data_IF_687992562376
#
_entry.id   IF_687992562376
#
_cell.length_a   1.000
_cell.length_b   1.000
_cell.length_c   1.000
_cell.angle_alpha   90.00
_cell.angle_beta   90.00
_cell.angle_gamma   90.00
#
_symmetry.space_group_name_H-M   'P 1'
#
loop_
_entity.id
_entity.type
_entity.pdbx_description
1 polymer ?
#
# COMPACT_ATOMS: atom_id res chain seq x y z
N UNK A 1 23.71 34.00 30.89
CA UNK A 1 22.22 33.96 30.63
C UNK A 1 21.31 32.46 30.67
N UNK A 2 20.94 32.16 31.57
CA UNK A 2 20.23 30.82 31.07
C UNK A 2 19.90 29.95 30.05
N UNK A 3 19.54 29.56 29.66
CA UNK A 3 18.92 28.59 28.67
C UNK A 3 17.62 28.62 29.03
N UNK A 4 16.59 28.79 28.06
CA UNK A 4 14.98 29.18 28.63
C UNK A 4 14.44 27.61 28.18
N UNK A 5 14.42 27.49 26.53
CA UNK A 5 14.00 26.90 25.77
C UNK A 5 14.57 26.66 24.20
N UNK A 6 14.17 25.99 23.18
CA UNK A 6 14.66 25.62 22.14
C UNK A 6 13.28 26.74 20.95
N UNK A 7 13.77 27.46 20.05
CA UNK A 7 12.78 28.00 19.13
C UNK A 7 12.80 27.29 17.71
N UNK A 8 12.20 26.67 16.83
CA UNK A 8 12.75 26.06 15.44
C UNK A 8 11.69 26.72 14.70
N UNK A 9 11.88 27.99 13.71
CA UNK A 9 11.31 28.73 12.41
C UNK A 9 11.17 27.86 11.62
N UNK A 10 10.28 27.59 11.15
CA UNK A 10 10.21 26.86 9.68
C UNK A 10 9.12 27.50 8.87
N UNK A 11 10.28 27.76 7.67
CA UNK A 11 9.92 28.60 6.32
C UNK A 11 9.41 28.23 5.39
N UNK A 12 8.40 28.06 4.74
CA UNK A 12 7.83 27.69 3.82
C UNK A 12 8.46 28.40 2.18
N UNK A 13 9.21 27.85 1.58
CA UNK A 13 10.25 28.57 0.41
C UNK A 13 9.11 28.86 -0.33
N UNK A 14 7.95 28.38 -0.85
CA UNK A 14 6.83 28.85 -1.77
C UNK A 14 5.97 30.05 -1.75
N UNK A 15 5.84 30.05 -0.21
CA UNK A 15 4.29 31.04 -0.61
C UNK A 15 4.75 32.07 0.91
N UNK A 16 6.27 31.84 1.34
CA UNK A 16 7.06 32.63 2.08
C UNK A 16 6.34 32.55 3.81
N UNK A 17 5.69 31.91 4.06
CA UNK A 17 4.87 31.77 5.68
C UNK A 17 5.90 30.74 6.35
N UNK A 18 5.84 31.68 7.74
CA UNK A 18 7.04 30.96 8.37
C UNK A 18 5.93 30.53 9.72
N UNK A 19 6.86 29.86 10.39
CA UNK A 19 5.57 29.05 11.40
C UNK A 19 6.76 28.43 12.98
N UNK A 20 6.68 28.82 13.91
CA UNK A 20 7.03 28.56 15.13
C UNK A 20 6.96 27.31 16.02
N UNK A 21 7.98 26.77 16.50
CA UNK A 21 7.88 25.77 17.06
C UNK A 21 8.51 25.36 18.34
N UNK A 22 7.75 25.66 19.84
CA UNK A 22 8.34 25.54 20.75
C UNK A 22 9.25 24.41 21.14
N UNK A 23 10.37 23.92 21.56
CA UNK A 23 11.04 22.75 22.18
C UNK A 23 11.75 22.65 23.88
N UNK A 24 10.52 21.86 24.41
CA UNK A 24 11.50 21.95 25.64
C UNK A 24 13.74 21.95 25.95
N UNK A 25 13.82 22.66 26.88
CA UNK A 25 15.34 22.43 27.39
C UNK A 25 15.96 22.14 27.33
N UNK A 26 15.36 20.62 27.39
CA UNK A 26 16.18 19.54 28.04
C UNK A 26 15.85 18.46 26.89
N UNK A 27 15.15 18.64 25.94
CA UNK A 27 14.52 17.93 24.95
C UNK A 27 15.97 18.56 23.42
N UNK A 28 16.42 17.39 22.85
CA UNK A 28 17.25 17.64 21.83
C UNK A 28 17.10 17.27 20.48
N UNK A 29 15.48 17.03 20.38
CA UNK A 29 15.15 16.16 18.74
C UNK A 29 13.29 17.08 19.16
N UNK A 30 12.42 17.35 18.52
CA UNK A 30 11.49 17.45 17.92
C UNK A 30 10.83 17.21 16.56
N UNK A 31 9.52 16.44 16.77
CA UNK A 31 8.63 16.05 15.43
C UNK A 31 7.81 17.47 15.20
N UNK A 32 8.02 17.79 13.53
CA UNK A 32 7.50 18.73 13.07
C UNK A 32 5.79 18.01 12.47
N UNK A 33 5.21 18.57 12.38
CA UNK A 33 3.70 17.74 11.91
C UNK A 33 3.30 18.82 11.01
N UNK A 34 2.05 18.48 10.34
CA UNK A 34 1.19 19.48 10.01
C UNK A 34 1.75 20.08 8.80
N UNK A 35 3.17 19.73 8.03
CA UNK A 35 3.47 20.38 6.88
C UNK A 35 3.25 20.17 5.47
N UNK A 36 2.99 20.85 4.80
CA UNK A 36 2.33 20.20 3.22
C UNK A 36 3.33 19.40 2.20
N UNK A 37 2.66 18.45 1.97
CA UNK A 37 3.83 17.58 0.89
C UNK A 37 4.45 17.71 -0.27
N UNK A 38 5.08 17.15 -0.43
CA UNK A 38 6.59 17.70 -1.58
C UNK A 38 6.90 19.09 -1.41
N UNK A 39 6.96 19.71 -0.24
CA UNK A 39 7.26 21.15 0.17
C UNK A 39 8.62 21.03 1.00
N UNK A 40 9.07 21.93 0.11
CA UNK A 40 10.84 23.08 0.38
C UNK A 40 10.43 23.73 1.62
N UNK A 41 11.06 23.72 2.48
CA UNK A 41 11.38 24.10 4.02
C UNK A 41 13.02 24.05 4.06
N UNK A 42 12.52 25.34 5.31
CA UNK A 42 13.85 26.14 5.92
C UNK A 42 14.06 26.30 7.00
N UNK A 43 14.79 25.59 7.99
CA UNK A 43 14.63 25.51 9.16
C UNK A 43 15.50 26.09 10.14
N UNK A 44 15.18 26.88 11.02
CA UNK A 44 16.33 27.94 11.79
C UNK A 44 16.25 27.21 13.56
N UNK A 45 16.97 27.18 13.90
CA UNK A 45 16.58 26.86 15.16
C UNK A 45 17.65 27.54 16.29
N UNK A 46 17.12 28.17 17.27
CA UNK A 46 17.32 29.21 18.10
C UNK A 46 17.57 28.41 19.41
N UNK A 47 18.52 28.87 20.65
CA UNK A 47 18.37 28.79 22.00
C UNK A 47 18.16 30.45 22.35
N UNK A 48 16.83 29.97 23.66
CA UNK A 48 15.73 31.34 23.81
C UNK A 48 16.53 31.14 25.59
N UNK A 49 16.80 31.96 25.84
CA UNK A 49 17.31 32.83 27.10
C UNK A 49 16.13 33.41 27.99
N UNK A 50 16.17 33.00 28.95
CA UNK A 50 14.89 33.16 30.38
C UNK A 50 14.43 35.28 30.14
N UNK A 51 15.33 36.36 29.67
CA UNK A 51 15.11 37.22 29.00
C UNK A 51 14.50 37.33 27.58
N UNK A 52 14.08 36.50 27.39
CA UNK A 52 13.18 36.07 25.67
C UNK A 52 14.55 36.56 24.45
N UNK A 53 15.76 36.57 24.69
CA UNK A 53 16.66 36.61 23.64
C UNK A 53 17.34 35.47 23.12
N UNK A 54 16.88 35.52 21.94
CA UNK A 54 17.70 34.85 20.63
C UNK A 54 19.08 34.07 20.80
N UNK A 55 19.61 33.11 20.39
CA UNK A 55 20.69 33.09 19.90
C UNK A 55 20.96 33.17 18.47
N UNK A 56 22.62 33.25 18.15
CA UNK A 56 22.75 33.43 16.54
C UNK A 56 22.34 32.23 16.13
N UNK A 57 21.37 32.10 14.85
CA UNK A 57 21.29 31.06 14.03
C UNK A 57 22.36 29.92 13.46
N UNK A 58 22.85 29.05 13.56
CA UNK A 58 23.36 28.40 12.58
C UNK A 58 22.81 28.40 10.90
N UNK A 59 23.53 27.94 10.23
CA UNK A 59 23.22 27.81 8.93
C UNK A 59 21.56 27.14 8.85
N UNK A 60 20.37 27.21 7.72
CA UNK A 60 19.25 26.72 8.14
C UNK A 60 19.42 25.44 7.52
N UNK A 61 18.63 24.48 7.98
CA UNK A 61 18.26 22.87 7.15
C UNK A 61 17.75 23.53 6.29
N UNK A 62 17.85 22.83 5.28
CA UNK A 62 17.14 22.50 4.33
C UNK A 62 16.20 21.35 4.17
N UNK A 63 14.91 21.39 3.76
CA UNK A 63 14.37 19.72 3.51
C UNK A 63 13.45 19.59 2.88
N UNK A 64 12.95 19.01 1.94
CA UNK A 64 12.09 18.70 1.33
C UNK A 64 10.91 18.13 1.81
N UNK A 65 10.14 17.98 2.06
CA UNK A 65 8.67 16.83 3.08
C UNK A 65 8.41 16.11 1.54
N UNK A 66 8.04 14.66 2.11
CA UNK A 66 7.80 13.40 0.98
C UNK A 66 6.15 13.61 0.39
N UNK A 67 6.35 13.03 -0.45
CA UNK A 67 4.64 13.00 -1.11
C UNK A 67 3.81 11.91 -0.14
N UNK A 68 2.48 12.60 -0.19
CA UNK A 68 1.81 11.52 0.47
C UNK A 68 1.24 10.58 0.25
N UNK A 69 1.31 9.19 0.90
CA UNK A 69 0.78 8.07 -0.21
C UNK A 69 -0.68 8.15 0.17
N UNK A 70 -1.14 6.90 -1.01
CA UNK A 70 -2.96 7.02 -0.52
C UNK A 70 -3.63 5.83 0.12
N UNK A 71 -4.26 6.51 0.64
CA UNK A 71 -5.03 6.28 2.11
C UNK A 71 -5.81 4.83 2.00
N UNK A 72 -5.96 4.30 2.28
CA UNK A 72 -7.14 3.36 2.96
C UNK A 72 -7.15 2.57 1.35
N UNK A 73 -6.18 1.77 1.14
CA UNK A 73 -5.98 0.71 -0.23
C UNK A 73 -6.22 -0.74 0.42
N UNK A 74 -7.16 -1.00 0.02
CA UNK A 74 -8.05 -2.24 0.12
C UNK A 74 -8.68 -3.05 -1.73
N UNK A 75 -8.89 -4.36 -1.14
CA UNK A 75 -9.74 -4.89 -2.10
C UNK A 75 -10.72 -5.59 -1.43
N UNK A 76 -12.41 -5.45 -1.91
CA UNK A 76 -13.48 -6.35 -1.04
C UNK A 76 -13.46 -7.61 -1.49
N UNK A 77 -13.82 -8.20 -1.01
CA UNK A 77 -13.81 -9.98 -0.80
C UNK A 77 -14.61 -10.88 -1.86
N UNK A 78 -16.14 -9.57 -2.50
CA UNK A 78 -16.54 -9.71 -3.49
C UNK A 78 -15.86 -9.37 -4.68
N UNK A 79 -14.59 -8.10 -4.42
CA UNK A 79 -14.25 -7.98 -5.97
C UNK A 79 -12.80 -8.42 -6.16
N UNK A 80 -12.61 -9.70 -5.00
CA UNK A 80 -11.86 -10.94 -5.63
C UNK A 80 -12.11 -11.76 -6.22
N UNK A 81 -11.78 -11.86 -8.11
CA UNK A 81 -12.14 -12.93 -8.87
C UNK A 81 -10.64 -14.12 -8.99
N UNK A 82 -10.91 -15.05 -9.82
CA UNK A 82 -10.32 -15.79 -10.27
C UNK A 82 -8.92 -15.35 -10.64
N UNK A 83 -9.45 -14.63 -11.86
CA UNK A 83 -8.72 -13.63 -12.68
C UNK A 83 -8.05 -12.16 -12.51
N UNK A 84 -8.91 -11.83 -11.46
CA UNK A 84 -8.97 -10.23 -11.71
C UNK A 84 -9.05 -10.08 -10.15
N UNK A 85 -8.91 -8.81 -9.93
CA UNK A 85 -9.12 -8.00 -8.73
C UNK A 85 -9.45 -6.37 -8.86
N UNK A 86 -10.51 -5.60 -7.84
CA UNK A 86 -10.70 -4.37 -8.24
C UNK A 86 -9.98 -3.43 -6.78
N UNK A 87 -9.01 -2.95 -7.01
CA UNK A 87 -8.43 -2.16 -5.76
C UNK A 87 -9.42 -0.57 -5.89
N UNK A 88 -9.54 -0.39 -4.58
CA UNK A 88 -9.94 0.78 -3.88
C UNK A 88 -8.76 1.47 -3.24
N UNK A 89 -8.98 2.66 -3.32
CA UNK A 89 -8.65 3.58 -2.29
C UNK A 89 -9.29 4.75 -2.39
N UNK A 90 -8.76 5.91 -1.54
CA UNK A 90 -9.01 7.43 -0.98
C UNK A 90 -8.13 8.13 -1.97
N UNK A 91 -9.03 9.07 -2.52
CA UNK A 91 -7.93 10.23 -3.48
C UNK A 91 -6.95 10.73 -2.89
N UNK A 92 -5.62 10.57 -3.47
CA UNK A 92 -4.34 11.41 -2.99
C UNK A 92 -5.00 13.22 -2.86
N UNK A 93 -4.22 13.40 -2.07
CA UNK A 93 -5.19 14.57 -1.19
C UNK A 93 -4.04 16.19 -2.56
N UNK A 94 -2.87 15.49 -2.61
CA UNK A 94 -2.22 16.70 -3.42
C UNK A 94 -2.16 16.03 -5.03
N UNK A 95 -2.52 15.28 -5.41
CA UNK A 95 -2.25 14.30 -6.97
C UNK A 95 -3.42 13.56 -7.36
N UNK A 96 -3.90 13.28 -8.96
CA UNK A 96 -4.84 13.02 -9.32
C UNK A 96 -4.18 11.37 -9.90
N UNK A 97 -3.14 11.38 -9.59
CA UNK A 97 -2.62 10.08 -10.48
C UNK A 97 -1.86 8.79 -9.27
N UNK A 98 -2.26 7.59 -8.92
CA UNK A 98 -1.52 6.93 -8.24
C UNK A 98 -0.84 5.62 -9.39
N UNK A 99 0.66 5.38 -8.86
CA UNK A 99 1.29 4.34 -9.67
C UNK A 99 0.39 2.85 -9.11
N UNK A 100 0.44 1.70 -9.03
CA UNK A 100 0.04 0.68 -9.40
C UNK A 100 1.22 -0.34 -8.97
N UNK A 101 1.66 -1.28 -8.39
CA UNK A 101 2.90 -2.49 -8.45
C UNK A 101 2.16 -3.95 -7.86
N UNK A 102 2.34 -4.34 -9.14
CA UNK A 102 1.83 -6.22 -8.61
C UNK A 102 2.88 -7.00 -9.36
N UNK A 103 2.80 -7.86 -7.92
CA UNK A 103 3.83 -8.62 -8.10
C UNK A 103 3.57 -10.55 -7.55
N UNK A 104 3.51 -11.39 -8.48
CA UNK A 104 2.99 -12.48 -7.28
C UNK A 104 4.42 -12.72 -6.71
N UNK A 105 4.10 -13.70 -5.76
CA UNK A 105 4.58 -13.68 -4.42
C UNK A 105 5.33 -15.10 -5.02
N UNK A 106 5.27 -16.05 -5.86
CA UNK A 106 5.98 -17.13 -6.15
C UNK A 106 7.06 -16.82 -7.44
N UNK A 107 6.69 -15.65 -7.79
CA UNK A 107 7.26 -15.41 -9.18
C UNK A 107 7.92 -13.75 -9.18
N UNK A 108 9.30 -13.45 -8.73
CA UNK A 108 9.65 -12.20 -8.14
C UNK A 108 10.19 -11.43 -9.48
N UNK A 109 9.80 -12.11 -10.65
CA UNK A 109 10.86 -11.58 -12.21
C UNK A 109 9.95 -10.92 -13.01
N UNK A 110 8.77 -11.05 -12.66
CA UNK A 110 7.36 -10.06 -13.76
C UNK A 110 7.08 -8.62 -12.24
N UNK A 111 6.88 -7.90 -12.76
CA UNK A 111 6.22 -6.92 -12.36
C UNK A 111 5.43 -6.07 -12.80
N UNK A 112 4.24 -5.76 -12.81
CA UNK A 112 3.26 -4.98 -14.11
C UNK A 112 3.19 -3.71 -13.15
N UNK A 113 3.42 -2.96 -13.83
CA UNK A 113 3.56 -1.24 -13.20
C UNK A 113 2.04 -0.56 -14.29
N UNK A 114 1.22 0.07 -13.42
CA UNK A 114 0.38 0.90 -14.12
C UNK A 114 -0.21 2.24 -13.25
N UNK A 115 -0.36 3.02 -14.20
CA UNK A 115 -0.35 4.62 -14.14
C UNK A 115 -1.95 4.42 -14.25
N UNK A 116 -2.25 5.22 -12.97
CA UNK A 116 -4.23 5.03 -13.48
C UNK A 116 -4.53 6.85 -12.72
N UNK A 117 -5.02 7.61 -13.86
CA UNK A 117 -5.61 9.01 -13.59
C UNK A 117 -7.11 9.47 -12.97
N UNK A 118 -7.11 9.86 -12.29
CA UNK A 118 -8.77 10.17 -11.56
C UNK A 118 -9.99 9.13 -11.24
N UNK A 119 -9.13 8.68 -10.71
CA UNK A 119 -9.53 7.45 -10.27
C UNK A 119 -9.46 6.79 -8.64
N UNK A 120 -10.40 6.27 -8.11
CA UNK A 120 -10.25 5.81 -6.56
C UNK A 120 -10.65 4.30 -6.57
N UNK A 121 -10.77 4.04 -8.03
CA UNK A 121 -11.22 2.20 -7.75
C UNK A 121 -10.12 1.87 -9.63
N UNK A 122 -9.70 0.36 -9.33
CA UNK A 122 -9.20 0.05 -10.95
C UNK A 122 -9.28 -1.63 -10.64
N UNK A 123 -9.34 -1.89 -11.62
CA UNK A 123 -9.66 -3.58 -11.58
C UNK A 123 -8.30 -4.18 -12.33
N UNK A 124 -7.78 -5.10 -11.92
CA UNK A 124 -6.60 -5.49 -12.64
C UNK A 124 -6.68 -7.12 -13.07
N UNK A 125 -6.69 -7.22 -14.15
CA UNK A 125 -7.01 -8.55 -15.17
C UNK A 125 -6.20 -9.05 -15.39
N UNK A 126 -6.37 -10.76 -15.86
CA UNK A 126 -4.93 -11.27 -16.76
C UNK A 126 -4.31 -12.03 -15.37
N UNK A 127 -4.63 -11.93 -13.85
CA UNK A 127 -4.27 -12.75 -13.22
C UNK A 127 -4.22 -14.40 -12.94
N UNK A 128 -3.31 -15.00 -12.33
CA UNK A 128 -3.53 -16.16 -12.03
C UNK A 128 -4.42 -16.94 -11.22
N UNK A 129 -5.33 -17.57 -11.11
CA UNK A 129 -6.19 -17.96 -10.03
C UNK A 129 -5.24 -18.75 -8.75
N UNK A 130 -5.97 -18.53 -7.80
CA UNK A 130 -5.31 -18.93 -6.82
C UNK A 130 -3.45 -18.47 -6.11
N UNK A 131 -3.32 -17.69 -7.29
CA UNK A 131 -2.16 -16.93 -6.71
C UNK A 131 -1.85 -16.32 -5.70
N UNK A 132 -1.16 -15.63 -4.88
CA UNK A 132 -1.12 -14.46 -4.19
C UNK A 132 -0.08 -13.57 -4.77
N UNK A 133 -0.58 -12.15 -4.57
CA UNK A 133 0.01 -11.10 -4.83
C UNK A 133 0.20 -10.24 -4.06
N UNK A 134 1.38 -9.44 -4.19
CA UNK A 134 1.84 -8.26 -3.24
C UNK A 134 1.63 -7.13 -4.40
N UNK A 135 0.48 -6.13 -3.80
CA UNK A 135 0.00 -4.73 -4.52
C UNK A 135 0.41 -3.67 -3.75
N UNK A 136 1.17 -2.63 -4.44
CA UNK A 136 1.80 -1.60 -4.02
C UNK A 136 1.43 -0.91 -4.43
N UNK A 137 1.04 0.75 -3.65
CA UNK A 137 0.43 1.88 -4.55
C UNK A 137 1.16 2.99 -4.19
N UNK A 138 1.23 4.04 -5.19
CA UNK A 138 2.22 5.05 -4.78
C UNK A 138 1.58 6.27 -5.40
N UNK A 139 1.65 7.55 -4.37
CA UNK A 139 1.15 8.67 -5.41
C UNK A 139 1.79 9.24 -5.88
N UNK A 140 1.27 9.90 -7.24
CA UNK A 140 2.50 10.50 -8.38
C UNK A 140 2.38 12.25 -8.32
N UNK A 141 3.64 12.44 -8.06
CA UNK A 141 3.07 14.24 -8.18
C UNK A 141 4.64 14.16 -8.92
N UNK A 142 4.10 15.17 -10.15
CA UNK A 142 5.92 15.82 -10.58
C UNK A 142 6.84 15.02 -11.21
N UNK A 143 6.16 13.63 -11.80
CA UNK A 143 7.28 12.28 -11.50
C UNK A 143 8.15 11.74 -10.83
N UNK A 144 7.81 11.95 -9.43
CA UNK A 144 8.05 11.71 -8.22
C UNK A 144 7.00 10.51 -7.69
N UNK A 145 7.36 9.42 -6.91
CA UNK A 145 6.58 8.80 -6.09
C UNK A 145 6.49 8.93 -4.25
N UNK A 146 5.41 8.60 -4.00
CA UNK A 146 5.54 8.33 -2.53
C UNK A 146 5.71 6.95 -1.98
N UNK A 147 6.01 7.05 -0.81
CA UNK A 147 6.06 5.51 -0.55
C UNK A 147 5.12 4.61 -0.59
N UNK A 148 5.53 3.09 -0.94
CA UNK A 148 4.44 2.20 -1.74
C UNK A 148 3.64 1.92 0.10
N UNK A 149 2.42 1.82 -0.03
CA UNK A 149 1.05 1.27 0.89
C UNK A 149 1.02 0.16 -0.10
N UNK A 150 1.71 -1.46 0.72
CA UNK A 150 1.50 -2.32 -0.01
C UNK A 150 0.07 -3.09 0.72
N UNK A 151 -0.43 -4.19 -0.03
CA UNK A 151 -1.37 -5.30 0.57
C UNK A 151 -1.20 -6.19 -0.29
N UNK A 152 -1.56 -7.52 0.28
CA UNK A 152 -1.30 -8.70 -0.33
C UNK A 152 -3.08 -9.57 -0.28
N UNK A 153 -3.05 -10.30 -1.39
CA UNK A 153 -4.20 -10.58 -1.84
C UNK A 153 -3.92 -11.65 -2.87
N UNK A 154 -4.86 -13.04 -2.21
CA UNK A 154 -4.84 -13.96 -2.85
C UNK A 154 -6.46 -14.33 -3.96
N UNK A 155 -5.93 -14.38 -4.93
CA UNK A 155 -7.19 -15.01 -6.05
C UNK A 155 -8.01 -15.73 -5.69
N UNK A 156 -9.12 -16.62 -6.12
CA UNK A 156 -10.26 -17.47 -5.85
C UNK A 156 -9.74 -18.44 -6.46
N UNK A 157 -9.90 -19.62 -6.29
CA UNK A 157 -9.49 -20.86 -7.18
C UNK A 157 -10.10 -20.65 -8.00
N UNK A 158 -10.10 -21.55 -9.43
CA UNK A 158 -10.63 -21.56 -10.48
C UNK A 158 -11.11 -23.17 -10.48
N UNK A 159 -12.66 -23.49 -11.07
CA UNK A 159 -12.99 -24.66 -10.06
C UNK A 159 -12.87 -25.88 -11.61
N UNK A 160 -12.32 -27.06 -11.47
CA UNK A 160 -12.11 -28.12 -12.29
C UNK A 160 -13.67 -27.49 -13.20
N UNK A 161 -12.93 -28.31 -14.38
CA UNK A 161 -13.80 -28.51 -15.37
C UNK A 161 -14.04 -29.79 -16.03
N UNK A 162 -15.47 -29.92 -17.03
CA UNK A 162 -15.46 -30.76 -16.95
C UNK A 162 -15.46 -32.59 -16.62
N UNK A 163 -16.14 -32.23 -15.27
CA UNK A 163 -16.77 -33.24 -14.24
C UNK A 163 -17.59 -34.06 -15.23
N UNK A 164 -17.26 -35.38 -15.05
CA UNK A 164 -18.15 -36.62 -15.42
C UNK A 164 -17.70 -37.80 -14.95
N UNK A 165 -18.77 -38.56 -14.92
CA UNK A 165 -18.51 -40.40 -14.43
C UNK A 165 -17.79 -40.93 -15.35
N UNK A 166 -16.44 -41.26 -14.83
CA UNK A 166 -16.08 -42.69 -15.24
C UNK A 166 -16.54 -44.08 -15.33
N UNK A 167 -15.62 -44.93 -15.10
CA UNK A 167 -16.45 -46.38 -14.94
C UNK A 167 -17.27 -46.40 -13.43
N UNK A 168 -18.50 -47.24 -13.74
CA UNK A 168 -19.56 -47.02 -12.67
C UNK A 168 -19.39 -48.50 -12.12
N UNK A 169 -20.05 -49.22 -11.38
CA UNK A 169 -20.27 -50.14 -11.09
C UNK A 169 -21.70 -50.60 -10.02
N UNK A 170 -21.46 -51.03 -9.78
CA UNK A 170 -22.49 -51.86 -8.16
C UNK A 170 -22.19 -51.33 -7.29
N UNK A 171 -20.99 -51.17 -6.88
CA UNK A 171 -20.17 -49.82 -5.27
C UNK A 171 -19.28 -49.46 -5.63
N UNK A 172 -19.12 -48.77 -6.81
CA UNK A 172 -18.24 -47.60 -6.95
C UNK A 172 -18.28 -47.02 -8.20
N UNK A 173 -17.69 -45.45 -8.23
CA UNK A 173 -18.13 -44.46 -9.18
C UNK A 173 -16.64 -44.11 -9.55
N UNK A 174 -16.27 -43.85 -10.43
CA UNK A 174 -14.73 -42.79 -11.22
C UNK A 174 -15.34 -41.93 -11.29
N UNK A 175 -14.54 -40.84 -10.53
CA UNK A 175 -15.05 -39.31 -11.17
C UNK A 175 -14.04 -38.89 -12.20
N UNK A 176 -13.81 -38.15 -12.74
CA UNK A 176 -12.98 -37.64 -14.08
C UNK A 176 -13.30 -36.10 -14.15
N UNK A 177 -12.28 -35.85 -14.39
CA UNK A 177 -11.92 -33.80 -14.51
C UNK A 177 -11.23 -33.64 -15.12
N UNK A 178 -11.06 -32.01 -15.80
CA UNK A 178 -9.96 -31.56 -16.43
C UNK A 178 -9.11 -30.88 -15.24
N UNK A 179 -8.02 -30.76 -15.08
CA UNK A 179 -7.20 -30.29 -14.13
C UNK A 179 -7.80 -28.48 -13.74
N UNK A 180 -7.99 -28.19 -12.80
CA UNK A 180 -8.39 -26.53 -13.03
C UNK A 180 -7.09 -25.52 -13.51
N UNK A 181 -7.00 -24.40 -13.37
CA UNK A 181 -5.56 -23.75 -13.88
C UNK A 181 -5.21 -22.74 -12.50
N UNK A 182 -3.88 -22.18 -12.83
CA UNK A 182 -3.50 -21.22 -12.06
C UNK A 182 -2.80 -22.61 -10.57
N UNK A 183 -3.07 -21.73 -9.37
CA UNK A 183 -1.92 -22.44 -8.56
C UNK A 183 -3.11 -23.09 -6.99
N UNK A 184 -3.23 -23.93 -6.77
CA UNK A 184 -4.20 -24.74 -5.84
C UNK A 184 -2.88 -25.90 -6.14
N UNK A 185 -3.24 -26.50 -4.46
CA UNK A 185 -2.66 -27.69 -3.99
C UNK A 185 -3.16 -29.31 -4.21
N UNK A 186 -4.35 -29.51 -3.53
CA UNK A 186 -4.86 -30.76 -3.67
C UNK A 186 -6.60 -30.39 -3.87
N UNK A 187 -7.66 -31.09 -4.67
CA UNK A 187 -8.60 -31.34 -4.64
C UNK A 187 -9.46 -32.03 -3.35
N UNK A 188 -10.32 -31.65 -2.86
CA UNK A 188 -11.22 -32.21 -2.32
C UNK A 188 -13.02 -33.19 -2.40
N UNK A 189 -13.08 -34.15 -2.20
CA UNK A 189 -13.70 -34.51 -2.83
C UNK A 189 -15.01 -34.98 -1.51
N UNK A 190 -16.50 -34.46 -1.51
CA UNK A 190 -16.96 -34.72 -0.69
C UNK A 190 -18.35 -35.60 -0.96
N UNK A 191 -17.93 -36.77 -0.74
CA UNK A 191 -19.80 -37.83 -0.65
C UNK A 191 -20.76 -37.40 0.20
N UNK A 192 -21.85 -37.07 0.07
CA UNK A 192 -23.16 -37.25 0.60
C UNK A 192 -23.81 -38.58 0.66
N UNK A 193 -24.02 -39.16 1.54
CA UNK A 193 -24.95 -40.20 1.55
C UNK A 193 -23.76 -42.01 1.08
N UNK A 194 -22.43 -41.59 0.73
CA UNK A 194 -21.89 -42.76 0.76
C UNK A 194 -21.66 -43.12 2.11
N UNK A 195 -21.55 -44.59 2.24
CA UNK A 195 -21.19 -45.65 3.14
C UNK A 195 -19.36 -44.71 3.65
N UNK A 196 -19.05 -44.71 4.93
CA UNK A 196 -17.95 -44.37 4.96
C UNK A 196 -16.59 -45.18 4.52
N UNK A 197 -16.54 -45.22 3.26
CA UNK A 197 -15.27 -45.86 2.52
C UNK A 197 -13.78 -45.63 2.13
N UNK A 198 -13.69 -44.39 3.03
CA UNK A 198 -12.34 -44.30 3.04
C UNK A 198 -11.70 -43.91 4.58
N UNK A 199 -10.73 -45.11 5.19
CA UNK A 199 -9.43 -45.21 6.12
C UNK A 199 -8.72 -45.82 4.83
#
# INVERSE_FOLDING_TARGET
MSLHHYLVSILDVENNKSEEVFVEKLNTSAAIGNLTSFRHYLLHLFSVAERGTLSCSEKPISAVTGIHPPLKVYAKLEDVREDSIVLQWEPPQDSHEVYIQIKAISDIREVRKLFVKDATRFKVDNLIPGMTYDIGMATVMNGNLSELVTIQQTLSLEAPSNIHEGKVTDSSIEILWNRADGNFQHYEITCINCAAAFM
#
